data_IF_487182400811
#
_entry.id   IF_487182400811
#
_cell.length_a   1.000
_cell.length_b   1.000
_cell.length_c   1.000
_cell.angle_alpha   90.00
_cell.angle_beta   90.00
_cell.angle_gamma   90.00
#
_symmetry.space_group_name_H-M   'P 1'
#
loop_
_entity.id
_entity.type
_entity.pdbx_description
1 polymer ?
#
# COMPACT_ATOMS: atom_id res chain seq x y z
N UNK A 1 -17.00 25.50 -3.46
CA UNK A 1 -17.36 24.65 -3.48
C UNK A 1 -16.37 23.40 -1.88
N UNK A 2 -17.29 22.94 -1.90
CA UNK A 2 -16.94 22.44 -0.34
C UNK A 2 -16.25 20.92 -0.21
N UNK A 3 -14.92 20.70 -0.39
CA UNK A 3 -14.47 19.54 -0.91
C UNK A 3 -14.46 18.96 0.52
N UNK A 4 -15.08 17.92 0.33
CA UNK A 4 -15.43 16.73 1.58
C UNK A 4 -14.45 15.53 1.34
N UNK A 5 -13.34 15.53 2.69
CA UNK A 5 -12.24 14.53 2.53
C UNK A 5 -13.32 13.23 2.88
N UNK A 6 -13.12 12.10 2.23
CA UNK A 6 -13.93 10.91 2.55
C UNK A 6 -12.44 10.25 3.29
N UNK A 7 -12.76 9.56 4.31
CA UNK A 7 -11.66 9.05 5.11
C UNK A 7 -12.27 7.47 4.86
N UNK A 8 -10.33 6.49 4.96
CA UNK A 8 -11.10 5.48 5.23
C UNK A 8 -11.85 4.67 6.65
N UNK A 9 -11.96 3.47 6.14
CA UNK A 9 -12.81 2.71 7.43
C UNK A 9 -12.11 2.76 8.43
N UNK A 10 -12.33 3.13 9.87
CA UNK A 10 -11.61 2.84 11.05
C UNK A 10 -11.76 1.39 11.33
N UNK A 11 -10.83 1.27 12.15
CA UNK A 11 -10.46 -0.17 12.55
C UNK A 11 -12.16 -0.87 12.95
N UNK A 12 -12.70 0.20 13.60
CA UNK A 12 -14.11 -0.35 14.18
C UNK A 12 -15.33 -0.69 13.34
N UNK A 13 -15.35 0.31 12.29
CA UNK A 13 -16.30 -0.04 11.21
C UNK A 13 -16.26 -1.45 10.39
N UNK A 14 -14.70 -1.65 9.91
CA UNK A 14 -14.08 -2.93 9.57
C UNK A 14 -14.69 -3.85 10.11
N UNK A 15 -14.24 -4.11 11.44
CA UNK A 15 -14.78 -5.39 12.84
C UNK A 15 -16.45 -5.60 12.14
N UNK A 16 -16.98 -4.08 12.13
CA UNK A 16 -18.38 -4.63 12.04
C UNK A 16 -18.87 -5.29 10.80
N UNK A 17 -18.37 -4.89 10.06
CA UNK A 17 -18.64 -5.44 8.67
C UNK A 17 -18.13 -6.88 8.34
N UNK A 18 -16.86 -7.57 9.10
CA UNK A 18 -16.38 -8.65 9.14
C UNK A 18 -17.48 -9.37 9.96
N UNK A 19 -18.10 -9.06 11.29
CA UNK A 19 -19.20 -9.36 12.19
C UNK A 19 -20.76 -9.79 11.61
N UNK A 20 -20.93 -8.78 9.91
CA UNK A 20 -21.57 -8.77 9.66
C UNK A 20 -21.84 -9.61 8.40
N UNK A 21 -20.94 -9.95 7.75
CA UNK A 21 -20.44 -10.62 6.34
C UNK A 21 -19.88 -12.10 6.56
N UNK A 22 -18.94 -11.90 7.71
CA UNK A 22 -18.54 -13.10 7.74
C UNK A 22 -17.87 -13.37 9.33
N UNK A 23 -19.19 -13.98 10.48
CA UNK A 23 -19.26 -13.47 11.69
C UNK A 23 -18.30 -14.89 12.42
N UNK A 24 -17.46 -15.94 11.79
CA UNK A 24 -16.79 -16.62 11.76
C UNK A 24 -14.98 -15.62 11.94
N UNK A 25 -15.20 -14.96 11.52
CA UNK A 25 -14.06 -14.51 11.06
C UNK A 25 -12.70 -14.64 12.25
N UNK A 26 -11.59 -14.54 11.96
CA UNK A 26 -10.27 -14.47 13.21
C UNK A 26 -10.06 -12.83 12.74
N UNK A 27 -9.26 -12.39 13.92
CA UNK A 27 -8.33 -11.50 13.72
C UNK A 27 -7.30 -11.45 12.69
N UNK A 28 -6.45 -12.32 11.88
CA UNK A 28 -5.91 -12.30 11.10
C UNK A 28 -6.70 -12.26 9.39
N UNK A 29 -7.80 -12.49 10.00
CA UNK A 29 -9.11 -12.42 8.46
C UNK A 29 -8.96 -10.85 8.85
N UNK A 30 -9.38 -10.09 9.28
CA UNK A 30 -9.76 -8.62 9.57
C UNK A 30 -8.14 -7.99 9.65
N UNK A 31 -7.02 -8.10 9.88
CA UNK A 31 -5.98 -7.69 9.81
C UNK A 31 -5.60 -7.79 7.84
N UNK A 32 -5.61 -9.05 7.15
CA UNK A 32 -5.64 -8.89 5.59
C UNK A 32 -6.84 -8.08 5.23
N UNK A 33 -7.53 -7.93 5.49
CA UNK A 33 -9.10 -6.71 5.43
C UNK A 33 -8.60 -5.95 4.94
N UNK A 34 -7.30 -4.97 6.04
CA UNK A 34 -7.29 -3.91 6.49
C UNK A 34 -5.84 -3.55 5.13
N UNK A 35 -5.01 -4.77 5.59
CA UNK A 35 -3.82 -4.80 5.11
C UNK A 35 -4.01 -4.02 3.55
N UNK A 36 -4.83 -5.44 2.91
CA UNK A 36 -5.38 -5.01 1.38
C UNK A 36 -5.90 -3.59 0.94
N UNK A 37 -6.77 -3.42 1.96
CA UNK A 37 -7.60 -2.54 1.60
C UNK A 37 -7.44 -1.15 1.69
N UNK A 38 -6.36 -1.20 3.05
CA UNK A 38 -6.24 0.41 4.11
C UNK A 38 -7.23 0.91 4.50
N UNK A 39 -8.54 0.47 4.21
CA UNK A 39 -9.87 0.56 5.21
C UNK A 39 -10.85 1.11 4.13
N UNK A 40 -9.66 1.20 2.61
CA UNK A 40 -10.71 2.27 1.62
C UNK A 40 -12.35 1.31 1.03
N UNK A 41 -13.30 2.14 0.76
CA UNK A 41 -14.74 1.63 0.86
C UNK A 41 -15.09 0.87 -0.41
N UNK A 42 -13.94 1.18 -1.27
CA UNK A 42 -14.20 0.84 -3.00
C UNK A 42 -13.55 -0.86 -3.06
N UNK A 43 -12.91 -0.81 -1.71
CA UNK A 43 -11.77 -2.04 -1.80
C UNK A 43 -12.62 -3.38 -0.90
N UNK A 44 -12.69 -2.94 0.01
CA UNK A 44 -13.48 -3.49 1.04
C UNK A 44 -15.11 -3.77 0.75
N UNK A 45 -15.60 -2.97 -0.30
CA UNK A 45 -16.79 -3.54 -1.21
C UNK A 45 -16.59 -4.62 -1.94
N UNK A 46 -15.78 -4.23 -2.59
CA UNK A 46 -15.14 -5.35 -3.90
C UNK A 46 -14.90 -6.77 -3.12
N UNK A 47 -14.26 -6.78 -2.23
CA UNK A 47 -13.85 -7.82 -0.89
C UNK A 47 -15.02 -8.72 -0.46
N UNK A 48 -16.08 -7.65 0.52
CA UNK A 48 -17.77 -8.25 0.18
C UNK A 48 -18.21 -9.06 -0.42
N UNK A 49 -18.48 -8.37 -1.55
CA UNK A 49 -19.19 -8.60 -2.70
C UNK A 49 -18.79 -10.09 -2.98
N UNK A 50 -17.43 -10.41 -3.52
CA UNK A 50 -16.77 -11.49 -3.68
C UNK A 50 -16.81 -12.36 -2.27
N UNK A 51 -17.25 -12.40 -1.36
CA UNK A 51 -16.88 -13.15 -0.42
C UNK A 51 -16.07 -13.34 0.34
N UNK A 52 -14.73 -12.61 -0.32
CA UNK A 52 -13.60 -12.84 0.05
C UNK A 52 -12.92 -12.52 1.57
N UNK A 53 -13.31 -13.00 2.56
CA UNK A 53 -13.42 -12.08 3.89
C UNK A 53 -12.54 -13.46 4.98
N UNK A 54 -11.77 -14.32 4.35
CA UNK A 54 -10.27 -14.51 4.96
C UNK A 54 -8.86 -14.40 4.36
N UNK A 55 -8.14 -14.57 5.28
CA UNK A 55 -6.80 -14.33 5.01
C UNK A 55 -6.57 -15.26 2.91
N UNK A 56 -6.97 -16.33 3.04
CA UNK A 56 -6.35 -17.08 1.85
C UNK A 56 -7.63 -16.73 0.56
N UNK A 57 -8.97 -16.25 0.91
CA UNK A 57 -9.82 -15.50 -0.21
C UNK A 57 -9.32 -14.45 -0.31
N UNK A 58 -9.02 -13.64 0.49
CA UNK A 58 -8.34 -12.14 -0.16
C UNK A 58 -7.44 -12.12 -0.84
N UNK A 59 -6.04 -12.64 -0.31
CA UNK A 59 -5.36 -12.80 -1.27
C UNK A 59 -5.49 -13.84 -2.95
N UNK A 60 -6.11 -14.76 -2.41
CA UNK A 60 -6.85 -15.28 -3.94
C UNK A 60 -7.65 -14.63 -4.74
N UNK A 61 -8.67 -13.68 -4.37
CA UNK A 61 -9.19 -12.83 -5.10
C UNK A 61 -8.28 -11.35 -5.14
N UNK A 62 -7.05 -10.94 -4.78
CA UNK A 62 -6.68 -9.66 -5.47
C UNK A 62 -5.72 -9.93 -6.56
N UNK A 63 -5.38 -11.42 -6.29
CA UNK A 63 -4.50 -12.45 -7.39
C UNK A 63 -5.02 -12.72 -8.59
N UNK A 64 -6.34 -12.69 -8.84
CA UNK A 64 -7.06 -13.13 -9.80
C UNK A 64 -6.94 -12.64 -11.14
N UNK A 65 -6.55 -12.99 -12.29
CA UNK A 65 -6.20 -12.39 -13.51
C UNK A 65 -7.03 -10.97 -14.22
N UNK A 66 -8.35 -10.69 -13.57
CA UNK A 66 -9.29 -10.17 -13.87
C UNK A 66 -9.67 -9.10 -12.27
N UNK A 67 -8.70 -9.05 -11.69
CA UNK A 67 -8.40 -8.47 -10.57
C UNK A 67 -8.01 -7.11 -10.37
N UNK A 68 -8.85 -6.31 -10.34
CA UNK A 68 -8.79 -4.68 -10.36
C UNK A 68 -7.93 -4.40 -9.85
N UNK A 69 -7.05 -4.99 -8.20
CA UNK A 69 -6.45 -4.61 -7.85
C UNK A 69 -5.04 -4.71 -8.03
N UNK A 70 -5.15 -5.40 -9.54
CA UNK A 70 -2.99 -5.45 -10.05
C UNK A 70 -2.69 -3.61 -10.51
N UNK A 71 -3.90 -3.25 -11.22
CA UNK A 71 -3.48 -1.62 -11.63
C UNK A 71 -3.68 -0.90 -11.02
N UNK A 72 -4.67 -1.11 -9.72
CA UNK A 72 -5.66 -0.46 -9.07
C UNK A 72 -3.95 1.23 -8.10
N UNK A 73 -3.01 0.29 -7.90
CA UNK A 73 -2.04 1.15 -7.29
C UNK A 73 -1.50 2.25 -8.45
N UNK A 74 -1.29 1.87 -9.83
CA UNK A 74 -0.85 2.68 -10.51
C UNK A 74 -1.90 3.43 -11.32
N UNK A 75 -2.85 3.29 -11.22
CA UNK A 75 -3.77 4.35 -11.61
C UNK A 75 -4.25 5.39 -10.67
N UNK A 76 -4.54 5.39 -9.11
CA UNK A 76 -4.55 5.85 -8.50
C UNK A 76 -3.29 6.90 -8.38
N UNK A 77 -2.06 6.64 -8.77
CA UNK A 77 -1.11 7.27 -8.68
C UNK A 77 -0.85 8.44 -9.56
N UNK A 78 -1.36 7.64 -10.82
CA UNK A 78 -1.33 8.67 -12.20
C UNK A 78 -2.56 9.76 -12.10
N UNK A 79 -3.58 9.08 -11.37
CA UNK A 79 -4.67 10.28 -10.94
C UNK A 79 -4.27 11.35 -10.38
N UNK A 80 -3.17 10.67 -8.94
CA UNK A 80 -3.31 11.93 -8.20
C UNK A 80 -2.00 12.54 -8.30
N UNK A 81 -0.95 12.10 -8.85
CA UNK A 81 0.31 13.08 -9.29
C UNK A 81 -0.04 13.08 -10.83
N UNK A 82 -0.76 13.16 -11.58
CA UNK A 82 -0.61 13.75 -13.42
C UNK A 82 0.14 13.51 -13.82
N UNK A 83 1.16 14.58 -14.21
CA UNK A 83 2.07 14.56 -15.29
C UNK A 83 3.72 14.31 -14.70
N UNK A 84 3.74 14.53 -13.06
CA UNK A 84 4.73 14.03 -11.94
C UNK A 84 4.43 12.40 -11.97
N UNK A 85 3.92 12.10 -11.89
CA UNK A 85 3.68 10.64 -11.65
C UNK A 85 5.00 9.66 -11.73
N UNK A 86 5.78 9.96 -13.14
CA UNK A 86 6.93 8.84 -13.06
C UNK A 86 7.84 9.53 -11.60
N UNK A 87 8.07 10.94 -10.80
CA UNK A 87 8.97 10.89 -10.27
C UNK A 87 8.59 10.41 -9.04
N UNK A 88 7.10 10.73 -8.50
CA UNK A 88 6.71 10.19 -7.33
C UNK A 88 6.96 8.70 -7.17
N UNK A 89 6.54 7.89 -7.96
CA UNK A 89 6.48 6.27 -8.00
C UNK A 89 7.37 6.36 -8.06
N UNK A 90 8.48 6.24 -8.51
CA UNK A 90 10.23 5.81 -8.59
C UNK A 90 10.26 6.38 -7.01
N UNK A 91 10.21 7.00 -6.67
CA UNK A 91 10.21 7.20 -4.81
C UNK A 91 9.42 6.84 -3.47
N UNK A 92 8.16 6.29 -4.28
CA UNK A 92 7.52 5.09 -3.44
C UNK A 92 8.08 4.25 -3.73
N UNK A 93 8.57 3.41 -4.66
CA UNK A 93 8.98 2.37 -5.11
C UNK A 93 10.20 2.18 -4.71
N UNK A 94 11.34 3.00 -4.61
CA UNK A 94 12.65 3.08 -3.52
C UNK A 94 12.19 3.03 -2.31
N UNK A 95 11.38 3.74 -1.31
CA UNK A 95 10.97 3.42 0.02
C UNK A 95 10.53 2.07 0.03
N UNK A 96 9.74 1.49 -1.02
CA UNK A 96 8.84 -0.01 -0.81
C UNK A 96 10.05 -0.53 -0.73
N UNK A 97 11.50 -0.89 -1.64
CA UNK A 97 11.86 -1.74 -1.29
C UNK A 97 13.58 -1.48 -0.51
N UNK A 98 12.86 -0.12 0.69
CA UNK A 98 13.97 -0.25 2.36
C UNK A 98 14.96 0.79 1.84
N UNK A 99 14.92 1.69 0.69
CA UNK A 99 15.53 2.85 0.70
C UNK A 99 14.09 3.52 0.91
N UNK A 100 15.14 4.10 2.25
CA UNK A 100 14.35 5.06 3.36
C UNK A 100 14.64 6.16 3.83
N UNK A 101 16.11 6.07 3.54
CA UNK A 101 16.78 8.09 3.86
C UNK A 101 16.65 8.90 2.47
N UNK A 102 16.60 10.18 2.94
CA UNK A 102 16.44 11.26 1.09
C UNK A 102 17.88 10.67 0.31
N UNK A 103 19.02 10.38 1.20
CA UNK A 103 20.18 10.06 0.07
C UNK A 103 20.26 9.06 -0.44
N UNK A 104 19.85 7.75 -0.22
CA UNK A 104 19.55 6.82 -0.41
C UNK A 104 18.43 6.88 -1.65
N UNK A 105 17.35 7.51 -1.68
CA UNK A 105 16.29 7.40 -2.63
C UNK A 105 16.87 8.49 -3.86
N UNK A 106 17.75 9.40 -3.26
CA UNK A 106 18.20 10.05 -4.33
C UNK A 106 19.02 9.82 -5.24
N UNK A 107 20.01 8.89 -4.10
CA UNK A 107 21.07 8.44 -5.35
C UNK A 107 20.63 6.98 -6.18
N UNK A 108 19.86 6.47 -5.40
CA UNK A 108 18.81 5.31 -6.66
C UNK A 108 17.89 5.76 -7.86
N UNK A 109 17.43 7.56 -7.51
CA UNK A 109 17.11 7.53 -8.45
C UNK A 109 18.02 8.75 -9.95
N UNK A 110 19.30 9.26 -9.07
CA UNK A 110 20.61 9.57 -9.57
C UNK A 110 19.95 10.70 -9.83
N UNK A 111 19.46 11.73 -8.81
CA UNK A 111 18.75 12.76 -8.69
C UNK A 111 19.91 13.53 -7.30
N UNK A 112 19.80 14.64 -7.91
CA UNK A 112 20.90 15.97 -6.74
C UNK A 112 19.77 16.13 -5.58
N UNK A 113 18.81 16.39 -5.55
CA UNK A 113 17.98 16.43 -4.76
C UNK A 113 16.37 16.10 -4.96
N UNK A 114 15.73 15.50 -3.50
CA UNK A 114 14.35 15.10 -3.98
C UNK A 114 13.39 15.86 -2.61
N UNK A 115 14.09 16.44 -2.22
CA UNK A 115 13.36 16.69 -0.51
C UNK A 115 11.65 17.88 -1.10
N UNK A 116 11.74 18.95 -2.10
CA UNK A 116 10.54 18.92 -2.76
C UNK A 116 9.58 18.13 -2.69
N UNK A 117 9.62 16.57 -3.30
CA UNK A 117 8.96 15.45 -3.63
C UNK A 117 8.59 14.86 -2.45
N UNK A 118 9.75 15.16 -1.83
CA UNK A 118 9.61 14.15 0.00
C UNK A 118 8.66 14.83 0.60
N UNK A 119 8.64 16.80 0.50
CA UNK A 119 8.03 17.11 1.24
C UNK A 119 6.23 17.48 0.56
N UNK A 120 6.06 17.27 -0.24
CA UNK A 120 5.11 17.13 -1.16
C UNK A 120 4.18 15.69 -0.89
N UNK A 121 5.23 14.77 -0.67
CA UNK A 121 4.29 13.32 -0.45
C UNK A 121 3.78 13.25 0.83
N UNK A 122 4.54 13.83 1.93
CA UNK A 122 4.12 13.80 3.16
C UNK A 122 3.08 15.01 3.54
N UNK A 123 3.07 15.92 3.21
CA UNK A 123 2.72 17.28 3.50
C UNK A 123 1.24 17.50 2.75
N UNK A 124 1.23 17.38 1.40
CA UNK A 124 0.05 17.37 0.39
C UNK A 124 -0.56 16.60 0.21
N UNK A 125 0.03 15.02 -0.15
CA UNK A 125 -0.66 14.02 -0.61
C UNK A 125 -0.77 12.92 0.48
N UNK A 126 0.22 13.17 1.53
CA UNK A 126 0.27 12.28 2.99
C UNK A 126 0.02 11.37 2.94
N UNK A 127 0.68 10.43 2.03
CA UNK A 127 0.93 8.70 1.26
C UNK A 127 2.25 8.39 2.19
N UNK A 128 3.31 9.50 2.19
CA UNK A 128 4.37 9.02 3.01
C UNK A 128 4.48 9.88 4.46
N UNK A 129 5.05 9.06 5.73
CA UNK A 129 5.71 9.91 7.02
C UNK A 129 7.05 10.06 6.97
N UNK A 130 7.65 10.82 7.99
CA UNK A 130 8.86 10.95 8.64
C UNK A 130 9.16 10.00 10.38
N UNK A 131 9.99 8.91 10.06
CA UNK A 131 10.32 8.56 11.45
C UNK A 131 11.68 8.53 11.52
N UNK A 132 11.50 9.09 12.45
CA UNK A 132 12.53 9.31 13.45
C UNK A 132 13.21 8.30 14.64
N UNK A 133 14.08 8.01 15.00
CA UNK A 133 14.86 6.91 16.29
C UNK A 133 14.09 7.45 17.18
N UNK A 134 13.28 7.36 18.54
CA UNK A 134 13.39 7.73 19.77
C UNK A 134 14.07 8.00 20.28
N UNK A 135 15.45 7.15 20.10
CA UNK A 135 16.98 7.37 21.04
C UNK A 135 17.80 7.88 20.61
N UNK A 136 17.85 8.25 19.13
CA UNK A 136 19.10 8.55 18.45
C UNK A 136 19.11 10.26 19.28
N UNK A 137 20.61 10.64 19.33
CA UNK A 137 21.32 12.00 20.07
C UNK A 137 20.43 13.03 18.90
N UNK A 138 20.51 14.19 19.41
CA UNK A 138 20.03 15.27 18.96
C UNK A 138 21.74 15.65 18.08
N UNK A 139 21.17 15.67 16.78
CA UNK A 139 21.60 16.24 15.30
C UNK A 139 22.87 15.03 14.59
N UNK A 140 22.11 13.65 14.99
CA UNK A 140 22.27 12.50 14.59
C UNK A 140 21.46 11.41 13.85
N UNK A 141 19.86 12.47 13.88
CA UNK A 141 19.17 11.52 13.60
C UNK A 141 19.00 11.36 12.03
N UNK A 142 19.31 10.51 11.53
CA UNK A 142 18.65 9.87 10.22
C UNK A 142 17.21 9.84 10.15
N UNK A 143 16.46 10.81 9.61
CA UNK A 143 15.20 10.62 8.90
C UNK A 143 14.88 9.45 7.61
N UNK A 144 14.01 9.14 8.51
CA UNK A 144 13.53 7.38 7.52
C UNK A 144 11.85 7.98 6.74
N UNK A 145 11.96 7.73 5.45
CA UNK A 145 10.32 7.65 5.36
C UNK A 145 9.66 5.86 4.87
N UNK A 146 8.47 6.47 5.43
CA UNK A 146 7.51 4.68 5.01
C UNK A 146 6.37 5.43 4.41
N UNK A 147 5.38 4.38 3.58
CA UNK A 147 4.49 4.59 3.41
C UNK A 147 3.31 4.36 4.11
N UNK A 148 2.58 5.57 4.26
CA UNK A 148 1.29 5.18 5.69
C UNK A 148 0.20 4.58 4.82
N UNK A 149 -0.26 4.73 3.46
CA UNK A 149 -1.20 4.26 2.85
C UNK A 149 -0.93 2.63 3.01
N UNK A 150 -2.00 1.70 3.39
CA UNK A 150 -1.37 0.36 3.55
C UNK A 150 -1.77 -0.44 2.55
N UNK A 151 -2.80 0.40 1.23
CA UNK A 151 -2.92 -0.37 0.06
C UNK A 151 -1.69 -0.49 -0.47
N UNK A 152 -1.16 1.06 -0.82
CA UNK A 152 0.12 0.98 -1.48
C UNK A 152 1.05 0.28 -0.88
N UNK A 153 1.26 0.27 0.12
CA UNK A 153 2.49 -0.61 0.92
C UNK A 153 2.27 -1.86 0.18
N UNK A 154 1.22 -2.70 0.80
CA UNK A 154 0.70 -4.01 -0.04
C UNK A 154 0.68 -4.15 -1.83
N UNK A 155 0.49 -3.13 -2.32
CA UNK A 155 0.52 -2.95 -3.90
C UNK A 155 2.13 -3.11 -4.34
N UNK A 156 3.19 -2.24 -3.59
CA UNK A 156 4.18 -1.74 -4.02
C UNK A 156 4.83 -3.30 -3.82
N UNK A 157 5.21 -4.03 -2.77
CA UNK A 157 5.59 -5.25 -2.54
C UNK A 157 5.34 -6.22 -2.66
N UNK A 158 3.79 -6.39 -3.27
CA UNK A 158 3.55 -7.68 -4.34
C UNK A 158 3.15 -7.39 -5.41
N UNK A 159 2.83 -6.35 -6.03
CA UNK A 159 2.23 -6.50 -7.51
C UNK A 159 3.73 -5.73 -8.16
N UNK A 160 3.86 -4.72 -7.69
CA UNK A 160 5.21 -4.20 -8.23
C UNK A 160 6.55 -4.50 -8.71
N UNK A 161 6.31 -5.11 -7.20
CA UNK A 161 7.72 -6.45 -6.77
C UNK A 161 8.30 -7.27 -7.95
N UNK A 162 6.70 -7.99 -8.15
CA UNK A 162 6.37 -9.13 -8.80
C UNK A 162 6.04 -8.60 -10.35
N UNK A 163 5.94 -7.56 -10.84
CA UNK A 163 5.42 -6.80 -12.12
C UNK A 163 5.80 -7.63 -13.51
N UNK A 164 6.98 -8.81 -13.35
CA UNK A 164 6.76 -9.47 -14.46
C UNK A 164 5.82 -10.81 -14.65
N UNK A 165 5.43 -11.19 -12.73
CA UNK A 165 4.37 -12.34 -12.47
C UNK A 165 2.93 -11.44 -13.03
N UNK A 166 2.94 -10.22 -13.06
CA UNK A 166 1.50 -9.81 -12.68
C UNK A 166 1.27 -9.82 -14.35
N UNK A 167 2.30 -9.20 -15.11
CA UNK A 167 1.87 -9.01 -16.61
C UNK A 167 1.96 -10.16 -17.25
N UNK A 168 2.64 -11.29 -16.66
CA UNK A 168 2.32 -12.79 -17.36
C UNK A 168 1.23 -13.77 -16.93
N UNK A 169 0.31 -12.89 -16.12
CA UNK A 169 -0.97 -13.94 -15.17
C UNK A 169 -0.38 -14.64 -14.83
N UNK A 170 0.72 -14.87 -14.00
CA UNK A 170 0.94 -16.03 -13.09
C UNK A 170 0.76 -16.16 -11.64
N UNK A 171 -0.97 -15.64 -11.70
CA UNK A 171 -1.14 -15.80 -10.43
C UNK A 171 -1.58 -16.22 -9.30
N UNK A 172 -1.13 -18.05 -9.52
CA UNK A 172 -0.75 -18.94 -8.92
C UNK A 172 0.21 -18.68 -7.82
N UNK A 173 1.41 -18.67 -8.83
CA UNK A 173 2.85 -18.37 -8.02
C UNK A 173 2.78 -16.97 -7.03
N UNK A 174 2.12 -15.96 -7.92
CA UNK A 174 1.61 -14.84 -7.06
C UNK A 174 1.34 -14.66 -5.62
N UNK A 175 -0.13 -16.00 -5.98
CA UNK A 175 -0.67 -15.97 -4.72
C UNK A 175 -0.34 -16.91 -3.72
N UNK A 176 0.94 -18.01 -4.50
CA UNK A 176 1.46 -18.62 -3.28
C UNK A 176 2.47 -17.52 -2.75
N UNK A 177 3.28 -17.09 -3.01
CA UNK A 177 4.64 -15.51 -2.67
C UNK A 177 3.72 -15.07 -1.75
N UNK A 178 2.43 -14.54 -1.11
CA UNK A 178 2.01 -13.98 -0.68
C UNK A 178 1.46 -14.51 0.25
N UNK A 179 0.95 -15.73 0.31
CA UNK A 179 0.94 -16.41 1.35
C UNK A 179 1.89 -17.10 2.28
N UNK A 180 3.15 -16.84 1.33
CA UNK A 180 4.14 -17.56 2.34
C UNK A 180 4.86 -16.22 2.61
N UNK A 181 4.83 -15.06 2.18
CA UNK A 181 5.54 -13.86 2.65
C UNK A 181 4.37 -13.19 4.09
N UNK A 182 3.19 -13.47 3.62
CA UNK A 182 2.01 -12.61 4.31
C UNK A 182 2.02 -12.88 5.97
N UNK A 183 2.70 -14.03 6.23
CA UNK A 183 2.64 -14.05 7.84
C UNK A 183 4.08 -13.45 8.38
N UNK A 184 4.85 -12.70 7.84
CA UNK A 184 5.99 -12.38 8.09
C UNK A 184 5.96 -10.60 7.74
N UNK A 185 4.78 -10.39 6.92
CA UNK A 185 4.60 -8.97 6.42
C UNK A 185 3.90 -8.20 7.65
#
# INVERSE_FOLDING_TARGET
DVMLKLNPFSLSVLKQIMADYAPTYTNDDLLALYTVTGGIPKYVELLVDSKALSVKKIIRAVCDPDSPFKDEGKHLLVDEFGKQYGTYFSILDAISNGLNTQAEIAAALGEKSIGGQLKKLEETYEIIKKMRPILAKRGTQTVRYEITDMFLRFWFRYFEGNRTLVEMNQSEVLDYIINEDYTTY
#
